data_IF_533721537448
#
_entry.id   IF_533721537448
#
_cell.length_a   1.000
_cell.length_b   1.000
_cell.length_c   1.000
_cell.angle_alpha   90.00
_cell.angle_beta   90.00
_cell.angle_gamma   90.00
#
_symmetry.space_group_name_H-M   'P 1'
#
loop_
_entity.id
_entity.type
_entity.pdbx_description
1 polymer ?
#
# COMPACT_ATOMS: atom_id res chain seq x y z
N UNK A 1 17.35 18.67 -4.07
CA UNK A 1 16.94 19.18 -3.36
C UNK A 1 17.01 18.78 -1.97
N UNK A 2 17.18 19.63 -1.06
CA UNK A 2 17.23 18.96 0.37
C UNK A 2 15.96 19.15 0.87
N UNK A 3 15.65 17.81 2.12
CA UNK A 3 14.58 18.02 2.94
C UNK A 3 14.81 18.25 4.18
N UNK A 4 13.77 18.89 4.67
CA UNK A 4 13.86 18.76 6.22
C UNK A 4 12.97 18.03 7.14
N UNK A 5 12.87 17.30 8.49
CA UNK A 5 12.08 17.07 9.56
C UNK A 5 12.42 17.73 10.69
N UNK A 6 11.73 17.67 11.80
CA UNK A 6 11.64 18.44 12.82
C UNK A 6 12.81 19.61 12.77
N UNK A 7 13.68 20.67 11.78
CA UNK A 7 14.62 21.07 11.70
C UNK A 7 15.76 20.32 10.98
N UNK A 8 16.12 19.09 11.26
CA UNK A 8 17.42 18.86 11.20
C UNK A 8 17.12 18.63 9.13
N UNK A 9 18.30 19.19 8.66
CA UNK A 9 18.51 19.05 7.44
C UNK A 9 19.07 18.07 6.86
N UNK A 10 18.59 17.16 5.81
CA UNK A 10 18.57 16.14 4.74
C UNK A 10 18.93 16.50 3.36
N UNK A 11 20.57 16.47 2.79
CA UNK A 11 20.92 16.76 1.65
C UNK A 11 19.85 16.40 0.69
N UNK A 12 19.15 14.91 0.85
CA UNK A 12 18.67 14.25 -0.39
C UNK A 12 17.50 13.35 0.39
N UNK A 13 16.10 13.41 -0.16
CA UNK A 13 15.24 12.26 0.04
C UNK A 13 16.22 10.73 0.44
N UNK A 14 17.03 9.93 -0.18
CA UNK A 14 17.66 9.41 -0.05
C UNK A 14 18.41 9.25 1.36
N UNK A 15 18.76 10.78 2.02
CA UNK A 15 19.20 10.70 2.71
C UNK A 15 19.35 10.36 4.00
N UNK A 16 17.40 10.94 4.09
CA UNK A 16 16.55 10.96 4.88
C UNK A 16 16.06 9.42 5.08
N UNK A 17 16.02 8.74 3.94
CA UNK A 17 15.48 7.50 3.81
C UNK A 17 16.43 6.59 4.85
N UNK A 18 17.49 6.88 4.77
CA UNK A 18 18.97 6.07 5.33
C UNK A 18 18.66 6.38 6.61
N UNK A 19 18.66 7.54 7.22
CA UNK A 19 18.16 8.13 8.53
C UNK A 19 17.49 7.44 9.27
N UNK A 20 15.91 7.02 8.61
CA UNK A 20 14.72 6.79 8.98
C UNK A 20 15.10 4.97 9.23
N UNK A 21 15.87 4.48 8.41
CA UNK A 21 16.51 2.77 8.47
C UNK A 21 17.39 2.74 9.30
N UNK A 22 18.37 3.57 9.38
CA UNK A 22 19.37 3.35 10.36
C UNK A 22 19.14 2.99 12.11
N UNK A 23 18.15 4.43 12.19
CA UNK A 23 17.13 4.23 13.60
C UNK A 23 16.16 3.40 13.65
N UNK A 24 15.34 3.19 12.67
CA UNK A 24 14.67 1.50 13.17
C UNK A 24 15.14 0.54 13.34
N UNK A 25 16.65 0.20 12.76
CA UNK A 25 17.53 -0.74 12.74
C UNK A 25 17.70 -1.12 14.10
N UNK A 26 17.89 0.21 15.25
CA UNK A 26 18.05 0.10 16.54
C UNK A 26 17.39 -0.65 17.40
N UNK A 27 15.74 -0.45 17.00
CA UNK A 27 14.88 -1.01 18.18
C UNK A 27 14.72 -2.66 17.04
N UNK A 28 13.95 -3.52 18.11
CA UNK A 28 13.49 -5.23 17.74
C UNK A 28 11.52 -5.17 17.41
N UNK A 29 11.56 -6.40 17.44
CA UNK A 29 10.15 -6.56 17.06
C UNK A 29 9.15 -6.76 18.51
N UNK A 30 8.48 -5.02 18.30
CA UNK A 30 7.42 -4.70 19.59
C UNK A 30 8.12 -3.61 20.54
N UNK A 31 9.32 -3.12 19.95
CA UNK A 31 9.94 -2.14 20.44
C UNK A 31 9.16 -0.80 20.19
N UNK A 32 9.11 0.07 21.21
CA UNK A 32 8.60 1.73 21.29
C UNK A 32 9.66 2.38 21.28
N UNK A 33 10.22 3.53 20.10
CA UNK A 33 10.42 4.02 19.69
C UNK A 33 9.99 5.44 20.62
N UNK A 34 10.65 6.22 21.25
CA UNK A 34 10.07 7.45 22.82
C UNK A 34 11.39 8.11 22.22
N UNK A 35 11.27 9.61 23.22
CA UNK A 35 12.15 10.65 23.21
C UNK A 35 12.09 10.82 21.34
N UNK A 36 13.77 10.83 21.37
CA UNK A 36 13.92 11.81 20.14
C UNK A 36 13.85 11.04 18.76
N UNK A 37 13.92 9.74 18.67
CA UNK A 37 13.80 8.63 17.82
C UNK A 37 12.24 8.77 17.46
N UNK A 38 11.12 8.58 18.72
CA UNK A 38 10.08 8.82 18.30
C UNK A 38 9.23 9.77 17.65
N UNK A 39 10.14 11.45 18.41
CA UNK A 39 9.59 12.47 18.27
C UNK A 39 9.74 12.97 16.90
N UNK A 40 10.92 12.31 16.57
CA UNK A 40 10.95 12.46 15.11
C UNK A 40 10.71 11.86 13.87
N UNK A 41 9.85 10.61 14.08
CA UNK A 41 8.90 10.03 13.39
C UNK A 41 7.82 10.33 13.27
N UNK A 42 7.16 11.28 14.89
CA UNK A 42 5.89 12.09 14.84
C UNK A 42 5.83 12.92 13.76
N UNK A 43 7.15 13.81 14.04
CA UNK A 43 7.35 15.10 12.98
C UNK A 43 7.23 14.90 11.44
N UNK A 44 7.97 13.50 11.07
CA UNK A 44 8.02 13.11 9.73
C UNK A 44 6.59 12.61 9.38
N UNK A 45 5.45 12.19 10.37
CA UNK A 45 4.32 11.90 9.72
C UNK A 45 3.50 13.49 9.12
N UNK A 46 3.51 14.19 10.59
CA UNK A 46 3.47 15.68 10.67
C UNK A 46 3.57 16.60 9.31
N UNK A 47 4.74 16.58 9.19
CA UNK A 47 5.53 17.15 7.93
C UNK A 47 5.15 17.01 6.68
N UNK A 48 5.11 15.61 6.49
CA UNK A 48 5.37 14.84 5.45
C UNK A 48 4.52 13.59 4.69
N UNK A 49 3.46 13.25 6.28
CA UNK A 49 2.62 12.53 5.21
C UNK A 49 1.18 13.00 4.19
N UNK A 50 0.57 12.27 3.60
CA UNK A 50 -0.64 13.14 2.98
C UNK A 50 -1.78 13.14 3.86
N UNK A 51 -1.61 12.41 4.80
CA UNK A 51 -3.46 12.43 6.23
C UNK A 51 -2.37 12.42 7.40
N UNK A 52 -1.82 13.51 8.02
CA UNK A 52 -1.17 13.19 8.82
C UNK A 52 -2.19 13.05 10.21
N UNK A 53 -3.39 13.41 10.04
CA UNK A 53 -4.71 13.52 11.06
C UNK A 53 -5.19 12.16 10.76
N UNK A 54 -5.05 11.11 10.24
CA UNK A 54 -5.26 9.56 10.22
C UNK A 54 -4.18 9.07 11.08
N UNK A 55 -3.03 9.56 10.91
CA UNK A 55 -2.14 8.96 11.66
C UNK A 55 -2.14 9.11 13.55
N UNK A 56 -2.27 10.62 13.29
CA UNK A 56 -2.03 11.45 14.79
C UNK A 56 -3.28 12.07 15.27
N UNK A 57 -4.18 11.29 15.74
CA UNK A 57 -5.55 11.53 15.39
C UNK A 57 -5.63 12.89 16.63
N UNK A 58 -6.21 13.84 15.87
CA UNK A 58 -6.36 15.56 16.84
C UNK A 58 -7.49 14.81 18.00
N UNK A 59 -6.61 15.34 19.00
CA UNK A 59 -7.25 15.47 19.98
C UNK A 59 -6.86 14.32 21.33
N UNK A 60 -6.22 13.43 21.12
CA UNK A 60 -5.68 12.38 21.77
C UNK A 60 -3.59 12.55 21.37
N UNK A 61 -3.61 13.74 20.85
CA UNK A 61 -1.99 13.82 20.94
C UNK A 61 -1.46 13.47 22.30
N UNK A 62 -2.12 13.70 23.41
CA UNK A 62 -1.05 13.28 24.96
C UNK A 62 -1.45 11.86 24.94
N UNK A 63 -2.14 11.17 24.16
CA UNK A 63 -2.39 9.43 24.64
C UNK A 63 -1.18 9.21 23.52
N UNK A 64 -0.38 9.68 22.94
CA UNK A 64 0.57 8.69 21.64
C UNK A 64 1.84 8.46 22.76
N UNK A 65 2.15 7.26 23.09
CA UNK A 65 3.36 6.86 23.65
C UNK A 65 4.58 6.44 22.80
N UNK A 66 4.47 6.69 21.75
CA UNK A 66 5.35 6.57 20.71
C UNK A 66 5.21 6.35 19.25
N UNK A 67 6.27 5.83 18.89
CA UNK A 67 6.18 5.00 17.96
C UNK A 67 6.87 3.44 17.76
N UNK A 68 5.63 2.53 17.33
CA UNK A 68 6.15 1.07 18.16
C UNK A 68 6.62 0.34 15.68
N UNK A 69 7.67 -0.36 16.40
CA UNK A 69 8.37 -1.20 15.45
C UNK A 69 7.66 -2.42 15.78
N UNK A 70 7.24 -3.21 14.26
CA UNK A 70 6.95 -4.80 14.03
C UNK A 70 7.64 -4.72 12.73
N UNK A 71 8.29 -6.68 12.95
CA UNK A 71 8.97 -7.09 12.22
C UNK A 71 7.40 -7.82 11.00
N UNK A 72 8.12 -7.82 9.89
CA UNK A 72 7.08 -8.47 9.04
C UNK A 72 6.63 -10.17 9.54
N UNK A 73 7.67 -10.71 10.14
CA UNK A 73 7.58 -12.22 10.05
C UNK A 73 6.47 -12.53 11.42
N UNK A 74 6.05 -11.10 12.33
CA UNK A 74 4.76 -11.45 13.42
C UNK A 74 3.71 -10.89 12.83
N UNK A 75 3.62 -10.02 11.86
CA UNK A 75 2.56 -8.73 11.46
C UNK A 75 2.14 -9.29 10.07
N UNK A 76 0.99 -10.14 9.89
CA UNK A 76 0.52 -10.16 8.69
C UNK A 76 -1.07 -9.06 8.34
N UNK A 77 -0.33 -8.17 8.55
CA UNK A 77 -1.82 -6.81 7.61
C UNK A 77 -1.63 -7.71 6.28
N UNK A 78 -2.76 -7.76 5.58
CA UNK A 78 -3.20 -8.05 4.36
C UNK A 78 -2.36 -9.14 3.27
N UNK A 79 -2.01 -10.53 3.94
CA UNK A 79 -1.47 -11.47 3.18
C UNK A 79 -0.20 -11.56 2.52
N UNK A 80 0.33 -10.34 2.17
CA UNK A 80 1.30 -9.89 1.54
C UNK A 80 2.71 -9.26 1.83
N UNK A 81 2.69 -9.72 3.04
CA UNK A 81 4.16 -8.63 3.86
C UNK A 81 5.04 -9.34 3.04
N UNK A 82 6.31 -8.71 2.36
CA UNK A 82 7.92 -9.66 1.90
C UNK A 82 8.07 -9.70 3.41
N UNK A 83 8.85 -10.91 3.68
CA UNK A 83 10.25 -10.84 4.25
C UNK A 83 10.75 -10.08 4.51
N UNK A 84 10.89 -9.62 5.89
CA UNK A 84 12.43 -8.70 6.15
C UNK A 84 11.80 -6.92 6.62
N UNK A 85 10.44 -6.56 6.51
CA UNK A 85 10.25 -5.38 6.47
C UNK A 85 9.76 -4.89 7.68
N UNK A 86 9.89 -3.87 7.99
CA UNK A 86 9.79 -3.14 9.68
C UNK A 86 8.73 -2.42 9.31
N UNK A 87 7.66 -2.33 9.80
CA UNK A 87 6.65 -1.44 9.95
C UNK A 87 6.74 -0.69 11.02
N UNK A 88 6.11 0.54 11.09
CA UNK A 88 6.26 1.77 12.02
C UNK A 88 4.55 1.89 12.39
N UNK A 89 4.03 2.06 13.56
CA UNK A 89 2.92 2.46 13.79
C UNK A 89 3.21 3.64 15.04
N UNK A 90 1.91 4.54 15.05
CA UNK A 90 1.92 5.45 16.51
C UNK A 90 1.26 4.71 16.84
N UNK A 91 1.47 4.45 17.95
CA UNK A 91 0.68 3.60 19.26
C UNK A 91 0.58 4.62 21.15
N UNK A 92 -0.71 4.63 20.71
CA UNK A 92 -1.39 4.95 21.75
C UNK A 92 -1.93 4.21 23.20
N UNK A 93 -1.93 5.29 24.33
CA UNK A 93 -1.91 4.42 25.95
C UNK A 93 -3.49 3.64 25.78
N UNK A 94 -4.19 3.81 24.67
CA UNK A 94 -5.58 2.89 24.95
C UNK A 94 -5.00 1.17 24.18
N UNK A 95 -3.55 1.52 23.55
CA UNK A 95 -3.22 0.29 23.35
C UNK A 95 -3.85 0.19 21.72
N UNK A 96 -4.34 1.20 20.84
CA UNK A 96 -4.38 1.10 19.83
C UNK A 96 -3.13 1.56 18.94
N UNK A 97 -3.40 0.96 17.52
CA UNK A 97 -1.82 1.41 16.98
C UNK A 97 -2.49 1.63 15.63
N UNK A 98 -1.80 2.93 14.94
CA UNK A 98 -1.74 3.35 13.45
C UNK A 98 -0.70 3.32 12.44
N UNK A 99 -1.24 2.59 11.68
CA UNK A 99 0.05 2.35 10.67
C UNK A 99 0.61 3.41 9.73
N UNK A 100 2.02 3.84 9.23
CA UNK A 100 2.28 4.57 8.41
C UNK A 100 3.44 3.87 7.75
N UNK A 101 3.27 4.81 6.66
CA UNK A 101 4.82 4.33 5.92
C UNK A 101 5.41 5.19 5.66
N UNK A 102 6.99 5.06 6.60
CA UNK A 102 8.25 5.51 6.83
C UNK A 102 8.71 6.43 5.47
N UNK A 103 8.73 4.97 4.62
CA UNK A 103 9.29 5.52 3.14
C UNK A 103 8.70 6.02 2.74
N UNK A 104 7.43 6.12 2.44
CA UNK A 104 6.65 6.75 1.52
C UNK A 104 6.41 8.99 2.34
N UNK A 105 6.58 8.52 3.38
CA UNK A 105 6.76 9.90 3.68
C UNK A 105 8.36 10.58 3.62
N UNK A 106 9.00 10.09 3.80
CA UNK A 106 10.63 10.41 2.77
C UNK A 106 10.32 10.77 1.50
N UNK A 107 10.14 9.53 0.63
CA UNK A 107 9.81 10.13 -1.16
C UNK A 107 8.40 11.22 -1.09
N UNK A 108 7.44 11.32 -0.42
CA UNK A 108 6.13 12.03 -0.63
C UNK A 108 5.42 11.02 -1.33
N UNK A 109 4.26 11.14 -1.25
CA UNK A 109 2.96 10.58 -2.26
C UNK A 109 2.27 11.27 -3.18
N UNK A 110 2.68 10.35 -4.36
CA UNK A 110 2.35 10.68 -5.60
C UNK A 110 0.33 10.71 -5.61
N UNK A 111 -0.30 11.33 -5.88
CA UNK A 111 -1.82 11.49 -5.35
C UNK A 111 -2.04 10.16 -6.59
N UNK A 112 -1.63 10.38 -8.12
CA UNK A 112 -2.01 9.36 -8.73
C UNK A 112 -1.85 7.73 -8.20
N UNK A 113 -0.95 7.91 -7.29
CA UNK A 113 -0.37 6.30 -6.88
C UNK A 113 -1.35 6.21 -5.42
N UNK A 114 -2.53 6.66 -5.06
CA UNK A 114 -2.43 7.05 -4.28
C UNK A 114 -4.02 6.55 -4.63
N UNK A 115 -4.73 7.20 -5.65
CA UNK A 115 -5.80 6.90 -6.73
C UNK A 115 -5.63 5.92 -7.07
N UNK A 116 -4.72 5.39 -7.81
CA UNK A 116 -4.67 3.79 -8.04
C UNK A 116 -4.48 2.87 -7.00
N UNK A 117 -4.48 3.13 -5.81
CA UNK A 117 -4.75 1.79 -4.88
C UNK A 117 -5.91 2.09 -4.40
N UNK A 118 -6.26 2.82 -4.29
CA UNK A 118 -8.02 2.77 -4.20
C UNK A 118 -8.83 2.12 -4.78
N UNK A 119 -8.99 2.18 -6.48
CA UNK A 119 -9.27 2.03 -7.76
C UNK A 119 -9.01 0.13 -7.69
N UNK A 120 -7.37 -0.13 -6.89
CA UNK A 120 -7.53 -1.69 -6.65
C UNK A 120 -8.34 -2.20 -5.67
N UNK A 121 -8.35 -1.35 -4.38
CA UNK A 121 -9.03 -1.83 -3.63
C UNK A 121 -10.45 -1.99 -3.67
N UNK A 122 -11.17 -0.93 -4.46
CA UNK A 122 -12.72 -1.25 -4.88
C UNK A 122 -13.28 -2.76 -5.69
N UNK A 123 -11.84 -2.79 -6.08
CA UNK A 123 -12.18 -4.56 -7.13
C UNK A 123 -11.61 -5.56 -6.58
N UNK A 124 -11.03 -5.35 -5.14
CA UNK A 124 -10.54 -6.32 -4.58
C UNK A 124 -11.06 -7.77 -4.28
N UNK A 125 -12.67 -7.48 -4.16
CA UNK A 125 -13.08 -8.63 -3.43
C UNK A 125 -13.27 -9.46 -4.92
N UNK A 126 -13.73 -8.82 -5.85
CA UNK A 126 -13.40 -9.63 -7.31
C UNK A 126 -12.43 -10.64 -7.76
N UNK A 127 -11.16 -9.92 -7.26
CA UNK A 127 -9.92 -10.54 -7.53
C UNK A 127 -9.93 -11.57 -6.71
N UNK A 128 -10.02 -11.60 -5.44
CA UNK A 128 -10.15 -12.57 -4.32
C UNK A 128 -10.65 -13.54 -4.53
N UNK A 129 -12.37 -13.61 -4.96
CA UNK A 129 -13.32 -14.44 -5.14
C UNK A 129 -12.50 -15.27 -6.46
N UNK A 130 -12.06 -14.60 -7.32
CA UNK A 130 -11.52 -15.67 -8.32
C UNK A 130 -10.56 -16.39 -8.36
N UNK A 131 -10.06 -15.63 -7.12
CA UNK A 131 -8.48 -16.50 -6.52
C UNK A 131 -8.66 -18.00 -5.77
N UNK A 132 -10.08 -17.50 -5.27
CA UNK A 132 -10.79 -18.60 -4.07
C UNK A 132 -11.41 -19.85 -4.94
N UNK A 133 -12.11 -18.92 -5.88
CA UNK A 133 -12.73 -19.48 -6.82
C UNK A 133 -11.89 -20.97 -7.52
N UNK A 134 -10.74 -20.61 -8.07
CA UNK A 134 -9.55 -21.60 -9.00
C UNK A 134 -9.21 -22.55 -7.64
N UNK A 135 -9.07 -22.31 -6.59
CA UNK A 135 -8.19 -22.92 -5.78
C UNK A 135 -9.23 -23.87 -4.83
N UNK A 136 -10.69 -23.30 -4.88
CA UNK A 136 -11.91 -24.35 -4.36
C UNK A 136 -12.06 -25.79 -5.64
N UNK A 137 -11.63 -25.50 -6.61
CA UNK A 137 -11.27 -26.92 -7.48
C UNK A 137 -10.89 -27.93 -7.88
N UNK A 138 -9.19 -27.53 -6.96
CA UNK A 138 -8.31 -28.44 -6.60
C UNK A 138 -7.05 -28.36 -6.75
N UNK A 139 -6.28 -29.04 -7.20
CA UNK A 139 -4.60 -28.29 -7.40
C UNK A 139 -4.60 -27.24 -8.79
N UNK A 140 -4.00 -26.22 -8.07
CA UNK A 140 -4.03 -24.82 -9.17
C UNK A 140 -2.04 -24.79 -10.41
N UNK A 141 -2.38 -24.74 -10.92
CA UNK A 141 -1.09 -24.43 -12.03
C UNK A 141 -1.46 -23.09 -12.20
N UNK A 142 -0.18 -22.50 -12.94
CA UNK A 142 0.26 -21.33 -13.49
C UNK A 142 -0.94 -21.63 -14.78
N UNK A 143 -1.37 -20.53 -15.32
CA UNK A 143 -1.92 -20.08 -16.11
C UNK A 143 -1.04 -19.29 -17.46
N UNK A 144 0.27 -19.37 -17.18
CA UNK A 144 1.42 -18.83 -17.88
C UNK A 144 2.47 -19.57 -18.47
N UNK A 145 2.89 -20.89 -17.23
CA UNK A 145 3.86 -21.90 -17.11
C UNK A 145 3.66 -22.97 -17.20
N UNK A 146 2.16 -23.15 -16.29
CA UNK A 146 1.98 -24.96 -16.26
C UNK A 146 2.39 -25.13 -14.65
N UNK A 147 3.29 -24.25 -14.15
CA UNK A 147 3.67 -24.77 -12.94
C UNK A 147 2.69 -25.00 -11.36
N UNK A 148 3.14 -26.17 -10.79
CA UNK A 148 1.93 -26.25 -9.77
C UNK A 148 2.43 -24.98 -8.74
N UNK A 149 1.20 -24.49 -8.32
CA UNK A 149 1.19 -23.30 -7.56
C UNK A 149 0.13 -23.73 -6.01
N UNK A 150 0.87 -23.07 -4.93
CA UNK A 150 -0.05 -23.42 -3.38
C UNK A 150 -0.54 -21.90 -3.63
N UNK A 151 -1.16 -21.29 -2.88
CA UNK A 151 -2.24 -20.33 -2.05
C UNK A 151 -0.73 -18.68 -1.88
N UNK A 152 -0.20 -19.66 -1.40
CA UNK A 152 0.80 -18.42 -1.48
C UNK A 152 1.91 -18.21 -2.31
N UNK A 153 2.21 -18.98 -3.16
CA UNK A 153 3.02 -18.39 -4.65
C UNK A 153 1.76 -18.17 -5.40
N UNK A 154 1.02 -18.45 -5.53
CA UNK A 154 -0.17 -17.87 -6.43
C UNK A 154 -0.52 -16.17 -6.69
N UNK A 155 -0.50 -15.75 -7.55
CA UNK A 155 -0.99 -14.20 -7.82
C UNK A 155 -2.10 -14.14 -8.88
N UNK A 156 -2.85 -13.62 -8.55
CA UNK A 156 -4.08 -12.92 -10.37
C UNK A 156 -3.48 -11.89 -10.78
N UNK A 157 -3.18 -12.21 -12.07
CA UNK A 157 -3.04 -10.94 -13.09
C UNK A 157 -4.16 -10.53 -14.12
N UNK A 158 -4.18 -9.68 -14.51
CA UNK A 158 -4.90 -8.79 -15.57
C UNK A 158 -4.46 -9.67 -17.21
N UNK A 159 -4.75 -9.91 -17.55
CA UNK A 159 -4.53 -10.56 -19.22
C UNK A 159 -5.19 -10.87 -19.93
N UNK A 160 -5.16 -10.55 -21.06
CA UNK A 160 -4.13 -9.57 -21.84
C UNK A 160 -3.90 -7.63 -21.63
N UNK A 161 -5.80 -7.46 -21.09
CA UNK A 161 -5.71 -6.09 -20.53
C UNK A 161 -5.12 -5.80 -18.88
N UNK A 162 -4.48 -4.95 -19.20
CA UNK A 162 -3.50 -5.12 -17.68
C UNK A 162 -4.81 -4.06 -16.10
N UNK A 163 -4.57 -4.31 -15.53
CA UNK A 163 -4.99 -3.33 -14.39
C UNK A 163 -4.94 -1.81 -14.83
N UNK A 164 -3.91 -1.66 -15.42
CA UNK A 164 -3.45 -0.12 -15.10
C UNK A 164 -4.31 0.00 -16.90
N UNK A 165 -4.46 -0.97 -18.31
CA UNK A 165 -5.36 -0.33 -19.01
C UNK A 165 -6.92 -0.49 -18.67
N UNK A 166 -7.18 -1.59 -17.46
CA UNK A 166 -8.59 -0.98 -17.78
C UNK A 166 -8.82 -0.07 -16.59
N UNK A 167 -8.43 0.70 -15.97
CA UNK A 167 -8.46 1.70 -15.32
C UNK A 167 -8.26 2.82 -16.06
N UNK A 168 -7.27 2.94 -17.12
CA UNK A 168 -6.89 4.16 -17.89
C UNK A 168 -8.22 4.57 -19.13
N UNK A 169 -8.57 3.46 -19.61
CA UNK A 169 -9.94 3.23 -20.46
C UNK A 169 -10.57 3.73 -19.83
N UNK A 170 -11.32 3.32 -18.35
CA UNK A 170 -12.86 3.74 -17.61
C UNK A 170 -12.55 5.30 -17.63
N UNK A 171 -11.54 5.69 -16.63
CA UNK A 171 -11.34 7.01 -16.60
C UNK A 171 -11.49 7.79 -17.55
N UNK A 172 -10.88 7.43 -18.81
CA UNK A 172 -10.99 8.12 -20.21
C UNK A 172 -12.63 8.04 -20.53
N UNK A 173 -13.38 7.22 -20.53
CA UNK A 173 -14.59 7.35 -20.47
C UNK A 173 -15.67 7.87 -19.50
N UNK A 174 -15.08 8.47 -18.20
CA UNK A 174 -15.83 9.29 -17.90
C UNK A 174 -15.16 10.36 -17.66
N UNK A 175 -14.66 10.77 -18.77
CA UNK A 175 -13.54 12.16 -19.16
C UNK A 175 -12.95 12.29 -17.75
N UNK A 176 -12.44 11.68 -16.99
CA UNK A 176 -11.46 12.15 -15.52
C UNK A 176 -9.83 11.17 -15.89
N UNK A 177 -8.85 12.06 -15.26
CA UNK A 177 -7.64 11.90 -14.66
C UNK A 177 -7.63 10.96 -13.20
N UNK A 178 -6.66 10.10 -13.35
CA UNK A 178 -5.96 9.60 -11.52
C UNK A 178 -6.52 10.91 -10.51
N UNK A 179 -6.07 12.11 -10.85
CA UNK A 179 -5.98 13.49 -10.19
C UNK A 179 -7.56 13.29 -9.71
N UNK A 180 -8.60 13.28 -10.73
CA UNK A 180 -10.21 13.79 -10.21
C UNK A 180 -10.16 12.79 -9.44
N UNK A 181 -10.08 12.12 -9.23
CA UNK A 181 -10.12 10.44 -8.27
C UNK A 181 -10.16 10.57 -6.95
N UNK A 182 -10.75 11.59 -6.34
CA UNK A 182 -10.96 11.81 -5.03
C UNK A 182 -11.24 10.56 -4.04
N UNK A 183 -10.37 10.57 -2.80
CA UNK A 183 -10.03 9.42 -2.18
C UNK A 183 -10.19 9.95 -0.57
N UNK A 184 -10.30 8.84 -0.14
CA UNK A 184 -10.84 8.52 1.15
C UNK A 184 -9.64 7.78 2.35
N UNK A 185 -9.60 7.90 3.70
CA UNK A 185 -8.88 6.79 4.32
C UNK A 185 -10.22 6.19 4.89
N UNK A 186 -9.56 4.43 4.73
CA UNK A 186 -10.53 3.99 5.67
C UNK A 186 -10.12 3.07 6.64
N UNK A 187 -10.61 3.18 8.14
CA UNK A 187 -9.03 2.24 8.74
C UNK A 187 -9.03 1.10 8.57
N UNK A 188 -10.61 0.01 8.07
CA UNK A 188 -9.98 -1.42 7.89
C UNK A 188 -9.33 -1.68 7.07
N UNK A 189 -9.35 -0.97 5.51
CA UNK A 189 -9.12 -1.09 4.33
C UNK A 189 -7.92 -0.36 3.89
N UNK A 190 -7.29 0.70 4.29
CA UNK A 190 -6.68 2.10 3.78
C UNK A 190 -6.96 3.02 3.38
N UNK A 191 -6.59 2.87 2.18
CA UNK A 191 -7.39 4.26 1.09
C UNK A 191 -8.54 3.62 0.25
N UNK A 192 -9.67 4.31 0.28
CA UNK A 192 -10.64 3.70 -0.60
C UNK A 192 -10.93 5.32 -1.77
N UNK A 193 -11.79 4.78 -2.91
CA UNK A 193 -12.73 5.75 -3.48
C UNK A 193 -13.29 6.49 -2.61
N UNK A 194 -13.60 8.22 -2.18
CA UNK A 194 -14.10 8.58 -1.64
C UNK A 194 -15.52 8.56 -1.92
N UNK A 195 -16.37 8.68 -3.82
CA UNK A 195 -17.14 8.88 -4.33
C UNK A 195 -17.77 7.36 -4.63
N UNK A 196 -18.69 7.40 -4.14
CA UNK A 196 -19.59 5.52 -4.13
C UNK A 196 -20.17 5.82 -5.39
N UNK A 197 -20.73 6.34 -5.91
CA UNK A 197 -20.73 6.41 -7.32
C UNK A 197 -19.96 6.10 -8.35
N UNK A 198 -19.05 6.85 -8.09
CA UNK A 198 -17.97 6.57 -8.78
C UNK A 198 -17.07 4.99 -8.89
N UNK A 199 -16.79 4.65 -7.79
CA UNK A 199 -16.57 3.84 -7.46
C UNK A 199 -17.58 2.07 -7.74
N UNK A 200 -18.76 2.73 -7.36
CA UNK A 200 -19.64 1.48 -8.26
C UNK A 200 -19.51 1.36 -9.29
N UNK A 201 -19.55 2.33 -10.72
CA UNK A 201 -19.21 2.49 -11.78
C UNK A 201 -18.22 1.60 -12.05
N UNK A 202 -16.92 2.28 -11.39
CA UNK A 202 -15.96 1.95 -11.62
C UNK A 202 -15.55 -0.06 -11.31
N UNK A 203 -16.18 -0.49 -10.11
CA UNK A 203 -16.02 -1.95 -9.94
C UNK A 203 -17.47 -2.76 -10.95
N UNK A 204 -17.90 -1.91 -11.64
CA UNK A 204 -19.13 -3.05 -12.51
C UNK A 204 -18.20 -2.63 -14.08
N UNK A 205 -17.45 -1.54 -13.90
CA UNK A 205 -16.35 -1.78 -15.40
C UNK A 205 -15.90 -3.09 -15.41
N UNK A 206 -15.06 -2.89 -14.19
CA UNK A 206 -14.18 -3.90 -14.15
C UNK A 206 -14.46 -5.42 -14.28
N UNK A 207 -15.98 -5.27 -13.63
CA UNK A 207 -16.50 -6.81 -13.21
C UNK A 207 -16.62 -6.83 -14.86
N UNK A 208 -17.01 -6.18 -15.86
CA UNK A 208 -17.45 -6.79 -17.51
C UNK A 208 -16.54 -6.98 -17.95
N UNK A 209 -15.63 -6.46 -17.94
CA UNK A 209 -13.89 -6.12 -19.36
C UNK A 209 -12.75 -7.25 -18.35
N UNK A 210 -12.54 -7.13 -17.25
CA UNK A 210 -11.67 -8.04 -16.46
C UNK A 210 -11.38 -9.65 -17.27
N UNK A 211 -10.14 -9.96 -17.57
CA UNK A 211 -10.05 -11.10 -17.48
C UNK A 211 -8.80 -11.17 -16.89
N UNK A 212 -8.72 -12.61 -16.17
CA UNK A 212 -7.86 -12.86 -15.09
C UNK A 212 -7.48 -14.60 -14.80
N UNK A 213 -6.00 -14.16 -14.73
CA UNK A 213 -5.64 -15.44 -15.27
C UNK A 213 -4.63 -15.67 -13.22
N UNK A 214 -4.54 -17.26 -12.90
CA UNK A 214 -2.98 -17.12 -12.03
C UNK A 214 -2.02 -17.68 -12.72
N UNK A 215 -0.90 -16.69 -11.95
CA UNK A 215 0.33 -16.80 -12.29
C UNK A 215 0.84 -17.06 -10.98
N UNK A 216 2.24 -17.13 -11.17
CA UNK A 216 3.52 -17.15 -10.13
C UNK A 216 3.65 -15.83 -9.64
N UNK A 217 4.51 -15.64 -8.28
CA UNK A 217 5.14 -14.71 -8.23
C UNK A 217 5.80 -13.87 -9.02
N UNK A 218 6.89 -15.00 -9.25
CA UNK A 218 8.20 -14.58 -10.26
C UNK A 218 7.38 -13.95 -11.56
N UNK A 219 6.15 -14.44 -12.45
CA UNK A 219 5.88 -14.34 -13.20
C UNK A 219 5.11 -13.17 -13.60
N UNK A 220 4.23 -12.62 -12.49
CA UNK A 220 3.75 -11.43 -12.40
C UNK A 220 4.56 -10.36 -12.35
N UNK A 221 5.97 -10.59 -11.75
CA UNK A 221 7.02 -9.18 -11.69
C UNK A 221 7.14 -9.21 -12.91
N UNK A 222 7.42 -10.19 -13.54
CA UNK A 222 8.60 -10.33 -15.16
C UNK A 222 7.02 -9.51 -15.92
N UNK A 223 6.10 -9.79 -15.89
CA UNK A 223 5.31 -9.42 -16.69
C UNK A 223 4.82 -7.60 -16.99
N UNK A 224 5.09 -7.10 -15.15
CA UNK A 224 5.05 -5.52 -15.21
C UNK A 224 6.73 -4.91 -15.99
N UNK A 225 7.18 -5.57 -15.79
CA UNK A 225 9.18 -4.78 -16.43
C UNK A 225 8.71 -4.64 -17.59
N UNK A 226 8.26 -6.24 -18.66
CA UNK A 226 8.12 -5.84 -19.88
C UNK A 226 7.25 -5.25 -20.50
N UNK A 227 5.95 -4.85 -19.78
CA UNK A 227 4.94 -3.42 -19.87
C UNK A 227 5.35 -2.22 -19.69
N UNK A 228 6.63 -1.99 -18.86
CA UNK A 228 7.44 -0.40 -18.63
C UNK A 228 8.38 -0.28 -19.35
N UNK A 229 8.50 -1.31 -20.07
CA UNK A 229 9.95 -1.42 -21.19
C UNK A 229 9.24 -0.76 -23.05
N UNK A 230 7.95 -1.23 -22.85
CA UNK A 230 6.90 -0.48 -23.94
C UNK A 230 6.46 1.11 -24.21
N UNK A 231 6.94 2.26 -23.00
CA UNK A 231 6.28 3.59 -23.24
C UNK A 231 7.50 4.37 -23.21
#
# INVERSE_FOLDING_TARGET
MGVAVRGMQFPSKAALERHCRETIQKYGDGDLMRDEDGLFFLSLILERHDRPDEKIIVGLEDEIVGVRVRHSSGYRLYGNCGTNVNHTFVAYASGDERDFSWKKCCHGFKPEAVATAAMRRAVFDQVAAYKKMRFIRGSVTSDASGIALDWSSARVDHYPRTFAWLRDSFLEGESLTLRDVAVASDPKVGVAMADSSLRSRWAAYHDAHKTLRIVSVKENETSWREEGAIR
#
